data_IF_663271532355
#
_entry.id   IF_663271532355
#
_cell.length_a   1.000
_cell.length_b   1.000
_cell.length_c   1.000
_cell.angle_alpha   90.00
_cell.angle_beta   90.00
_cell.angle_gamma   90.00
#
_symmetry.space_group_name_H-M   'P 1'
#
loop_
_entity.id
_entity.type
_entity.pdbx_description
1 polymer ?
#
# COMPACT_ATOMS: atom_id res chain seq x y z
N UNK A 1 -10.23 0.06 26.78
CA UNK A 1 -11.69 0.21 25.69
C UNK A 1 -10.99 -0.61 24.55
N UNK A 2 -11.03 -1.76 23.85
CA UNK A 2 -10.65 -2.26 22.60
C UNK A 2 -11.48 -1.98 21.22
N UNK A 3 -10.74 -1.73 20.64
CA UNK A 3 -11.50 -0.71 19.47
C UNK A 3 -11.25 -2.35 18.33
N UNK A 4 -10.30 -3.56 18.06
CA UNK A 4 -10.29 -3.87 17.34
C UNK A 4 -10.56 -5.74 18.06
N UNK A 5 -11.50 -6.68 17.39
CA UNK A 5 -11.90 -7.60 17.62
C UNK A 5 -10.97 -8.62 16.76
N UNK A 6 -10.21 -9.23 17.05
CA UNK A 6 -9.71 -10.40 16.72
C UNK A 6 -9.92 -11.82 16.55
N UNK A 7 -11.17 -12.22 15.41
CA UNK A 7 -12.07 -13.40 15.68
C UNK A 7 -11.05 -14.49 14.87
N UNK A 8 -10.39 -15.39 15.24
CA UNK A 8 -9.86 -16.45 14.70
C UNK A 8 -10.28 -17.92 15.01
N UNK A 9 -9.90 -19.20 14.41
CA UNK A 9 -9.39 -20.27 15.19
C UNK A 9 -8.07 -21.01 15.64
N UNK A 10 -8.11 -21.66 16.37
CA UNK A 10 -6.90 -22.09 16.98
C UNK A 10 -6.20 -22.43 15.83
N UNK A 11 -6.97 -23.36 15.24
CA UNK A 11 -6.50 -24.39 13.66
C UNK A 11 -5.83 -23.49 12.72
N UNK A 12 -4.85 -22.93 12.29
CA UNK A 12 -4.60 -21.96 10.77
C UNK A 12 -4.76 -21.00 11.28
N UNK A 13 -5.02 -20.46 12.09
CA UNK A 13 -5.25 -19.36 12.45
C UNK A 13 -4.56 -18.04 13.71
N UNK A 14 -3.67 -19.25 14.20
CA UNK A 14 -3.24 -18.61 15.73
C UNK A 14 -2.15 -17.40 15.63
N UNK A 15 -1.17 -18.24 14.50
CA UNK A 15 -0.16 -17.35 14.22
C UNK A 15 -0.46 -15.94 13.50
N UNK A 16 -0.88 -15.74 12.62
CA UNK A 16 -1.47 -14.49 12.14
C UNK A 16 -2.40 -14.14 12.83
N UNK A 17 -3.27 -14.50 14.21
CA UNK A 17 -4.10 -13.75 14.86
C UNK A 17 -3.06 -12.77 15.75
N UNK A 18 -1.68 -13.66 16.71
CA UNK A 18 -0.80 -12.77 17.02
C UNK A 18 -0.01 -12.00 16.68
N UNK A 19 0.27 -12.66 15.60
CA UNK A 19 1.17 -10.92 14.38
C UNK A 19 -0.17 -9.61 14.40
N UNK A 20 -1.41 -10.54 14.12
CA UNK A 20 -2.25 -8.95 14.47
C UNK A 20 -2.46 -8.46 15.44
N UNK A 21 -2.49 -8.79 16.25
CA UNK A 21 -2.98 -8.54 17.72
C UNK A 21 -1.18 -7.85 17.69
N UNK A 22 -0.35 -8.01 17.80
CA UNK A 22 0.68 -7.39 18.13
C UNK A 22 0.86 -6.22 17.19
N UNK A 23 1.10 -6.22 16.21
CA UNK A 23 1.04 -5.06 15.10
C UNK A 23 0.44 -3.95 15.33
N UNK A 24 -1.20 -4.00 15.41
CA UNK A 24 -2.40 -3.20 15.62
C UNK A 24 -2.57 -2.74 17.08
N UNK A 25 -1.65 -3.66 17.56
CA UNK A 25 -1.44 -3.05 19.61
C UNK A 25 -0.49 -1.82 19.36
N UNK A 26 0.58 -2.41 18.39
CA UNK A 26 1.77 -1.34 18.35
C UNK A 26 1.71 -0.30 17.89
N UNK A 27 0.55 -0.49 16.84
CA UNK A 27 -0.14 0.88 16.14
C UNK A 27 -1.03 1.88 17.01
N UNK A 28 -2.16 0.67 17.49
CA UNK A 28 -3.20 2.25 18.54
C UNK A 28 -2.87 1.76 19.44
N UNK A 29 -2.04 1.16 19.91
CA UNK A 29 -1.93 1.17 21.89
C UNK A 29 -1.87 0.03 21.97
N UNK A 30 -1.35 -0.02 23.55
CA UNK A 30 -1.49 -1.47 23.84
C UNK A 30 -3.47 -2.14 24.44
N UNK A 31 -3.82 -2.67 24.33
CA UNK A 31 -4.71 -3.65 24.69
C UNK A 31 -6.06 -2.95 23.03
N UNK A 32 -5.42 -2.26 22.44
CA UNK A 32 -6.59 -1.80 21.23
C UNK A 32 -6.88 -2.55 20.85
N UNK A 33 -6.24 -3.92 20.31
CA UNK A 33 -6.39 -5.14 19.53
C UNK A 33 -6.86 -6.23 20.57
N UNK A 34 -7.22 -7.10 20.65
CA UNK A 34 -7.27 -8.47 21.12
C UNK A 34 -8.03 -9.83 20.68
N UNK A 35 -7.23 -10.76 21.31
CA UNK A 35 -7.97 -12.35 20.41
C UNK A 35 -9.18 -12.71 21.25
N UNK A 36 -9.94 -12.77 20.59
CA UNK A 36 -11.15 -14.17 21.05
C UNK A 36 -11.07 -14.84 22.00
N UNK A 37 -10.46 -15.85 21.72
CA UNK A 37 -9.53 -16.73 22.54
C UNK A 37 -8.26 -16.44 23.63
N UNK A 38 -7.51 -15.60 23.90
CA UNK A 38 -6.68 -15.29 24.82
C UNK A 38 -6.85 -14.37 26.20
N UNK A 39 -8.23 -13.17 25.33
CA UNK A 39 -7.70 -12.02 26.42
C UNK A 39 -9.08 -12.27 27.88
N UNK A 40 -9.65 -13.42 28.07
CA UNK A 40 -10.33 -13.91 28.72
C UNK A 40 -9.82 -14.25 30.35
N UNK A 41 -10.08 -13.67 31.31
CA UNK A 41 -8.91 -13.89 32.12
C UNK A 41 -9.59 -15.49 33.21
N UNK A 42 -8.90 -15.74 34.43
CA UNK A 42 -9.69 -17.16 34.57
C UNK A 42 -10.66 -16.84 35.90
N UNK A 43 -11.84 -17.34 35.27
CA UNK A 43 -12.67 -17.24 36.06
C UNK A 43 -14.06 -16.50 35.87
N UNK A 44 -13.59 -15.73 34.80
CA UNK A 44 -14.76 -15.22 34.15
C UNK A 44 -15.71 -15.76 33.32
N UNK A 45 -16.81 -15.49 33.06
CA UNK A 45 -17.93 -16.44 32.23
C UNK A 45 -17.60 -16.17 30.58
N UNK A 46 -16.95 -16.79 30.08
CA UNK A 46 -16.05 -17.08 28.94
C UNK A 46 -17.26 -16.48 27.68
N UNK A 47 -18.51 -16.87 28.08
CA UNK A 47 -19.66 -16.09 27.11
C UNK A 47 -20.04 -14.71 26.90
N UNK A 48 -20.02 -14.75 27.85
CA UNK A 48 -20.51 -13.09 28.44
C UNK A 48 -19.36 -12.21 28.23
N UNK A 49 -17.85 -12.50 28.57
CA UNK A 49 -16.99 -11.43 28.08
C UNK A 49 -16.66 -11.57 26.95
N UNK A 50 -16.81 -12.57 26.19
CA UNK A 50 -16.48 -12.76 24.26
C UNK A 50 -17.72 -11.32 24.04
N UNK A 51 -19.03 -11.76 24.25
CA UNK A 51 -20.18 -10.61 23.55
C UNK A 51 -19.75 -9.25 23.66
N UNK A 52 -19.72 -9.01 25.47
CA UNK A 52 -19.20 -7.76 25.75
C UNK A 52 -18.05 -7.16 24.56
N UNK A 53 -16.59 -8.01 24.73
CA UNK A 53 -15.74 -7.60 23.60
C UNK A 53 -16.37 -7.11 22.27
N UNK A 54 -16.88 -8.28 21.95
CA UNK A 54 -17.78 -7.50 19.95
C UNK A 54 -18.47 -6.75 20.74
N UNK A 55 -19.12 -6.15 21.34
CA UNK A 55 -20.31 -5.22 21.57
C UNK A 55 -19.43 -3.62 21.64
N UNK A 56 -18.37 -3.70 22.23
CA UNK A 56 -17.67 -2.47 22.26
C UNK A 56 -16.33 -1.95 21.82
N UNK A 57 -16.36 -3.23 20.31
CA UNK A 57 -15.26 -2.76 19.53
C UNK A 57 -15.60 -2.15 18.86
N UNK A 58 -14.63 -1.27 17.53
CA UNK A 58 -15.49 -0.77 16.59
C UNK A 58 -15.25 -1.76 15.26
N UNK A 59 -14.64 -2.19 15.06
CA UNK A 59 -14.02 -3.62 14.16
C UNK A 59 -14.17 -4.74 14.64
N UNK A 60 -14.01 -6.12 13.94
CA UNK A 60 -14.15 -7.17 13.84
C UNK A 60 -13.15 -7.60 12.53
N UNK A 61 -12.37 -8.14 12.62
CA UNK A 61 -10.96 -8.82 11.79
C UNK A 61 -11.79 -10.33 11.93
N UNK A 62 -12.36 -10.90 10.90
CA UNK A 62 -12.35 -12.91 10.97
C UNK A 62 -11.33 -12.71 9.93
N UNK A 63 -10.17 -13.97 10.70
CA UNK A 63 -9.27 -14.86 9.84
C UNK A 63 -9.77 -15.48 9.22
N UNK A 64 -9.92 -15.93 8.22
CA UNK A 64 -10.31 -16.91 7.31
C UNK A 64 -8.82 -17.79 6.28
N UNK A 65 -8.66 -18.74 6.96
CA UNK A 65 -7.67 -19.49 6.37
C UNK A 65 -8.25 -20.86 5.72
N UNK A 66 -7.14 -21.53 4.78
CA UNK A 66 -8.01 -22.18 3.88
C UNK A 66 -8.63 -23.35 4.36
N UNK A 67 -8.88 -23.72 5.28
CA UNK A 67 -9.85 -24.52 6.42
C UNK A 67 -10.82 -24.02 6.97
N UNK A 68 -11.24 -22.73 6.96
CA UNK A 68 -12.05 -21.98 7.81
C UNK A 68 -13.43 -22.46 7.27
N UNK A 69 -13.63 -23.09 6.23
CA UNK A 69 -15.50 -22.75 6.29
C UNK A 69 -15.74 -24.52 6.51
N UNK A 70 -15.14 -25.57 6.33
CA UNK A 70 -14.55 -27.17 6.33
C UNK A 70 -14.38 -27.46 7.60
N UNK A 71 -14.16 -27.05 7.94
CA UNK A 71 -13.33 -27.30 9.85
C UNK A 71 -14.18 -28.28 10.55
N UNK A 72 -14.20 -29.58 10.75
CA UNK A 72 -14.81 -30.31 11.56
C UNK A 72 -15.44 -29.72 12.78
N UNK A 73 -16.45 -30.05 13.36
CA UNK A 73 -17.36 -30.03 14.19
C UNK A 73 -16.51 -30.56 15.39
N UNK A 74 -15.48 -30.50 16.50
CA UNK A 74 -15.17 -31.33 17.55
C UNK A 74 -16.30 -32.34 18.22
N UNK A 75 -17.42 -31.51 18.55
CA UNK A 75 -18.71 -32.28 19.07
C UNK A 75 -19.33 -33.04 18.57
N UNK A 76 -19.08 -33.00 17.03
CA UNK A 76 -20.46 -34.52 16.61
C UNK A 76 -19.27 -34.72 15.04
N UNK A 77 -19.22 -35.47 14.67
CA UNK A 77 -18.31 -36.18 13.58
C UNK A 77 -19.21 -35.76 12.53
N UNK A 78 -18.66 -35.72 11.36
CA UNK A 78 -19.58 -35.24 9.58
C UNK A 78 -20.12 -34.23 9.87
N UNK A 79 -19.92 -33.06 10.58
CA UNK A 79 -20.64 -31.81 10.67
C UNK A 79 -19.20 -30.58 11.33
N UNK A 80 -19.89 -29.54 9.64
CA UNK A 80 -18.41 -28.45 10.17
C UNK A 80 -18.86 -27.55 11.13
N UNK A 81 -17.66 -26.96 11.86
CA UNK A 81 -17.80 -26.10 12.98
C UNK A 81 -19.14 -24.80 12.57
N UNK A 82 -19.11 -24.18 11.74
CA UNK A 82 -19.59 -22.79 11.38
C UNK A 82 -21.36 -23.45 11.44
N UNK A 83 -21.43 -24.84 11.53
CA UNK A 83 -23.07 -25.42 11.15
C UNK A 83 -23.11 -25.30 12.68
N UNK A 84 -22.74 -25.59 13.72
CA UNK A 84 -22.90 -25.83 15.17
C UNK A 84 -23.25 -24.12 15.27
N UNK A 85 -24.68 -24.24 16.12
CA UNK A 85 -25.14 -22.46 16.56
C UNK A 85 -24.35 -21.71 17.75
N UNK A 86 -23.70 -23.09 18.32
CA UNK A 86 -22.47 -23.09 19.67
C UNK A 86 -21.33 -22.59 19.31
N UNK A 87 -20.83 -22.62 18.07
CA UNK A 87 -19.60 -22.90 18.03
C UNK A 87 -19.34 -20.92 18.16
N UNK A 88 -18.14 -20.80 19.04
CA UNK A 88 -17.56 -19.48 19.39
C UNK A 88 -17.19 -18.62 18.09
N UNK A 89 -16.84 -18.69 16.76
CA UNK A 89 -16.11 -18.01 15.85
C UNK A 89 -17.34 -17.86 15.06
N UNK A 90 -18.76 -18.33 15.13
CA UNK A 90 -20.07 -18.22 14.36
C UNK A 90 -20.71 -17.09 15.09
N UNK A 91 -20.38 -16.84 16.22
CA UNK A 91 -21.54 -16.04 17.64
C UNK A 91 -20.85 -15.09 17.29
N UNK A 92 -19.62 -15.31 17.98
CA UNK A 92 -18.68 -13.63 17.34
C UNK A 92 -19.16 -13.08 15.70
N UNK A 93 -18.70 -13.43 15.16
CA UNK A 93 -19.46 -12.79 13.76
C UNK A 93 -20.96 -12.33 13.69
N UNK A 94 -21.99 -13.19 14.19
CA UNK A 94 -22.89 -12.74 14.64
C UNK A 94 -23.15 -11.47 15.26
N UNK A 95 -22.84 -11.43 16.34
CA UNK A 95 -23.01 -10.92 17.50
C UNK A 95 -22.43 -9.26 17.01
N UNK A 96 -21.30 -9.20 16.34
CA UNK A 96 -20.64 -7.98 15.80
C UNK A 96 -21.27 -7.73 14.59
N UNK A 97 -22.36 -8.21 13.65
CA UNK A 97 -23.11 -8.00 12.24
C UNK A 97 -24.64 -7.18 13.36
N UNK A 98 -24.92 -8.30 14.51
CA UNK A 98 -25.87 -8.00 15.19
C UNK A 98 -25.80 -6.43 15.66
N UNK A 99 -24.53 -5.87 16.37
CA UNK A 99 -23.96 -4.45 16.80
C UNK A 99 -23.82 -3.61 16.27
N UNK A 100 -24.01 -3.80 14.64
CA UNK A 100 -23.17 -2.85 13.57
C UNK A 100 -21.87 -3.09 13.66
N UNK A 101 -20.60 -3.54 14.05
CA UNK A 101 -19.60 -3.31 14.26
C UNK A 101 -19.04 -4.18 12.29
N UNK A 102 -18.44 -2.84 12.45
CA UNK A 102 -17.19 -2.95 10.96
C UNK A 102 -16.40 -4.66 11.16
N UNK A 103 -17.33 -5.58 10.43
CA UNK A 103 -16.79 -6.37 9.80
C UNK A 103 -15.61 -6.95 8.24
N UNK A 104 -14.38 -6.97 8.53
CA UNK A 104 -13.39 -7.36 7.39
C UNK A 104 -12.98 -8.68 8.00
N UNK A 105 -13.53 -9.35 6.67
CA UNK A 105 -13.14 -11.12 6.21
C UNK A 105 -11.45 -10.38 6.00
N UNK A 106 -10.39 -11.33 6.44
CA UNK A 106 -8.82 -11.45 6.40
C UNK A 106 -8.60 -12.70 5.61
N UNK A 107 -8.58 -12.93 4.18
CA UNK A 107 -8.00 -14.20 4.15
C UNK A 107 -6.46 -14.29 4.06
N UNK A 108 -6.41 -15.40 4.59
CA UNK A 108 -4.62 -15.73 5.27
C UNK A 108 -3.74 -16.59 4.07
N UNK A 109 -2.98 -16.19 3.78
CA UNK A 109 -2.21 -16.46 2.77
C UNK A 109 -2.96 -17.17 1.50
N UNK A 110 -1.96 -17.61 0.50
CA UNK A 110 -2.81 -17.91 -0.92
C UNK A 110 -3.65 -18.46 -1.21
N UNK A 111 -3.67 -19.84 -0.31
CA UNK A 111 -5.07 -20.82 -0.55
C UNK A 111 -6.51 -20.45 0.22
N UNK A 112 -6.51 -19.12 0.98
CA UNK A 112 -7.57 -19.05 1.77
C UNK A 112 -8.48 -18.44 0.25
N UNK A 113 -9.72 -18.90 0.37
CA UNK A 113 -10.61 -18.52 -0.86
C UNK A 113 -11.37 -17.35 -0.61
N UNK A 114 -11.82 -16.55 -1.45
CA UNK A 114 -13.05 -16.02 -1.32
C UNK A 114 -14.60 -16.92 -0.29
N UNK A 115 -14.94 -16.17 0.05
CA UNK A 115 -16.28 -16.61 1.13
C UNK A 115 -17.31 -16.95 0.25
N UNK A 116 -17.74 -17.96 0.31
CA UNK A 116 -19.26 -18.48 -0.62
C UNK A 116 -20.51 -17.95 0.41
N UNK A 117 -21.50 -17.54 0.21
CA UNK A 117 -22.98 -17.05 0.80
C UNK A 117 -23.38 -18.50 0.88
N UNK A 118 -23.46 -19.66 0.02
CA UNK A 118 -24.08 -20.58 0.10
C UNK A 118 -23.96 -21.74 0.45
N UNK A 119 -22.18 -21.73 1.01
CA UNK A 119 -21.77 -22.96 1.75
C UNK A 119 -21.67 -22.71 2.92
N UNK A 120 -22.26 -20.75 3.25
CA UNK A 120 -21.95 -20.32 4.94
C UNK A 120 -23.50 -20.72 5.36
N UNK A 121 -23.60 -20.85 7.34
CA UNK A 121 -25.03 -20.91 7.39
C UNK A 121 -25.82 -19.24 7.05
N UNK A 122 -26.79 -18.92 6.96
CA UNK A 122 -27.91 -18.21 6.83
C UNK A 122 -27.58 -17.20 7.30
N UNK A 123 -27.50 -17.19 8.57
CA UNK A 123 -26.75 -15.40 9.71
C UNK A 123 -25.46 -14.88 9.49
N UNK A 124 -24.41 -15.66 8.68
CA UNK A 124 -23.34 -15.25 8.19
C UNK A 124 -22.86 -15.17 6.77
N UNK A 125 -24.13 -15.71 6.13
CA UNK A 125 -23.83 -15.03 4.49
C UNK A 125 -23.14 -13.31 4.24
N UNK A 126 -23.65 -12.76 4.69
CA UNK A 126 -23.05 -11.08 4.64
C UNK A 126 -21.60 -11.33 4.93
N UNK A 127 -20.84 -12.43 5.33
CA UNK A 127 -19.62 -12.14 5.67
C UNK A 127 -19.03 -11.86 4.24
N UNK A 128 -19.58 -13.15 3.24
CA UNK A 128 -19.33 -12.89 2.25
C UNK A 128 -19.51 -11.54 1.06
N UNK A 129 -20.12 -11.01 1.45
CA UNK A 129 -20.29 -9.87 0.56
C UNK A 129 -19.60 -8.91 1.23
N UNK A 130 -18.95 -8.72 2.74
CA UNK A 130 -18.18 -7.91 2.73
C UNK A 130 -16.39 -7.45 2.33
N UNK A 131 -16.12 -6.73 1.78
CA UNK A 131 -15.17 -6.46 0.97
C UNK A 131 -13.63 -6.85 2.13
N UNK A 132 -12.79 -7.97 1.36
CA UNK A 132 -11.98 -8.68 2.31
C UNK A 132 -10.46 -7.92 1.99
N UNK A 133 -9.53 -8.24 2.97
CA UNK A 133 -8.38 -8.33 2.49
C UNK A 133 -7.18 -9.16 2.48
N UNK A 134 -6.32 -9.75 2.12
CA UNK A 134 -5.28 -10.87 2.19
C UNK A 134 -4.21 -10.70 2.66
N UNK A 135 -3.88 -11.24 3.71
CA UNK A 135 -2.59 -11.26 4.68
C UNK A 135 -1.74 -12.26 4.07
N UNK A 136 -0.86 -12.34 3.27
CA UNK A 136 0.31 -13.10 2.55
C UNK A 136 1.14 -13.50 3.16
N UNK A 137 1.67 -14.64 3.83
CA UNK A 137 3.03 -15.08 4.87
C UNK A 137 4.23 -13.85 4.10
N UNK A 138 4.48 -13.84 2.79
CA UNK A 138 5.83 -12.84 2.54
C UNK A 138 5.65 -11.46 2.95
N UNK A 139 4.85 -10.52 2.98
CA UNK A 139 4.34 -9.52 3.11
C UNK A 139 3.45 -9.26 3.94
N UNK A 140 3.59 -10.09 4.90
CA UNK A 140 2.68 -9.45 5.96
C UNK A 140 2.68 -8.39 6.75
N UNK A 141 3.71 -7.52 7.20
CA UNK A 141 3.86 -6.30 7.70
C UNK A 141 3.23 -5.48 6.74
N UNK A 142 3.41 -5.43 5.65
CA UNK A 142 3.34 -4.23 4.35
C UNK A 142 1.63 -4.37 4.58
N UNK A 143 1.04 -5.84 4.31
CA UNK A 143 -0.50 -5.81 4.30
C UNK A 143 -0.60 -5.15 5.70
N UNK A 144 -0.52 -5.40 6.91
CA UNK A 144 -1.20 -4.83 8.11
C UNK A 144 -0.96 -3.42 8.00
N UNK A 145 0.25 -3.05 7.69
CA UNK A 145 0.43 -1.27 7.18
C UNK A 145 -0.56 -0.58 6.39
N UNK A 146 -1.15 -1.60 5.26
CA UNK A 146 -2.27 -1.23 4.67
C UNK A 146 -3.45 -1.09 5.12
N UNK A 147 -4.02 -2.44 5.82
CA UNK A 147 -4.93 -2.93 6.61
C UNK A 147 -5.23 -1.82 7.70
N UNK A 148 -4.15 -1.31 8.59
CA UNK A 148 -4.30 -0.27 9.38
C UNK A 148 -4.83 0.79 8.76
N UNK A 149 -4.03 1.58 7.46
CA UNK A 149 -4.39 3.06 7.50
C UNK A 149 -5.90 2.79 6.69
N UNK A 150 -6.63 1.68 5.90
CA UNK A 150 -7.80 1.67 5.58
C UNK A 150 -8.41 1.88 6.90
N UNK A 151 -8.26 0.89 7.84
CA UNK A 151 -9.27 1.15 8.98
C UNK A 151 -9.03 2.47 9.65
N UNK A 152 -7.90 3.37 9.64
CA UNK A 152 -7.76 4.58 10.11
C UNK A 152 -8.71 5.88 9.29
N UNK A 153 -9.14 5.27 7.57
CA UNK A 153 -9.66 6.01 6.84
C UNK A 153 -11.16 5.94 7.46
N UNK A 154 -11.57 4.78 7.55
CA UNK A 154 -13.42 3.51 7.83
C UNK A 154 -13.78 4.07 9.43
N UNK A 155 -12.61 4.42 10.55
CA UNK A 155 -13.18 4.42 11.66
C UNK A 155 -12.43 5.31 12.62
N UNK A 156 -13.54 6.92 12.96
CA UNK A 156 -12.77 8.04 13.54
C UNK A 156 -11.94 7.52 14.72
N UNK A 157 -12.63 6.42 15.63
CA UNK A 157 -11.95 5.89 16.97
C UNK A 157 -10.50 5.33 16.64
N UNK A 158 -10.66 5.37 16.02
CA UNK A 158 -8.67 4.28 15.72
C UNK A 158 -7.94 5.45 15.18
N UNK A 159 -8.72 6.45 14.54
CA UNK A 159 -7.67 7.66 13.44
C UNK A 159 -7.35 8.30 14.72
N UNK A 160 -7.77 8.36 15.85
CA UNK A 160 -7.36 8.95 17.19
C UNK A 160 -6.82 8.57 18.03
N UNK A 161 -6.59 6.66 17.98
CA UNK A 161 -5.58 6.38 18.43
C UNK A 161 -4.10 5.96 18.06
N UNK A 162 -3.81 6.18 16.80
CA UNK A 162 -2.69 6.15 15.82
C UNK A 162 -1.77 6.96 15.88
N UNK A 163 -0.79 5.82 16.63
CA UNK A 163 0.84 6.17 17.07
C UNK A 163 1.88 6.44 16.31
N UNK A 164 1.43 6.13 14.61
CA UNK A 164 2.20 6.18 14.05
C UNK A 164 2.62 7.73 14.23
N UNK A 165 3.73 8.28 13.74
CA UNK A 165 4.15 9.49 13.37
C UNK A 165 3.41 9.91 12.16
N UNK A 166 2.75 10.52 11.53
CA UNK A 166 1.55 11.29 11.04
C UNK A 166 2.95 11.10 9.59
N UNK A 167 2.82 10.07 9.10
CA UNK A 167 3.80 9.90 7.80
C UNK A 167 3.39 11.47 6.81
N UNK A 168 4.13 12.48 6.79
CA UNK A 168 3.81 13.79 6.70
C UNK A 168 2.42 13.85 5.93
N UNK A 169 1.50 14.12 6.06
CA UNK A 169 0.36 14.23 5.19
C UNK A 169 1.28 15.76 4.65
N UNK A 170 1.84 15.37 3.45
CA UNK A 170 1.81 15.93 2.42
C UNK A 170 0.36 16.62 1.99
N UNK A 171 0.46 17.59 2.28
CA UNK A 171 -0.69 18.44 1.55
C UNK A 171 -1.32 18.08 -0.07
N UNK A 172 -2.41 17.80 0.12
CA UNK A 172 -2.57 17.49 -1.02
C UNK A 172 -2.80 18.75 -1.76
N UNK A 173 -1.82 18.27 -2.71
CA UNK A 173 -1.72 20.05 -3.95
C UNK A 173 -2.97 20.44 -3.79
N UNK A 174 -3.34 22.23 -3.30
CA UNK A 174 -4.22 22.84 -3.84
C UNK A 174 -3.69 23.13 -5.22
N UNK A 175 -4.34 23.43 -6.32
CA UNK A 175 -3.88 23.44 -7.73
C UNK A 175 -4.06 25.03 -7.61
N UNK A 176 -2.68 25.26 -7.67
CA UNK A 176 -1.89 26.76 -7.61
C UNK A 176 -0.55 26.33 -8.10
N UNK A 177 -0.27 26.97 -9.17
CA UNK A 177 0.93 27.89 -9.37
C UNK A 177 2.40 27.18 -9.74
N UNK A 178 2.83 26.42 -10.35
CA UNK A 178 4.53 26.71 -10.48
C UNK A 178 5.41 26.12 -10.10
N UNK A 179 5.58 24.48 -10.42
CA UNK A 179 6.53 23.92 -10.31
C UNK A 179 8.30 24.81 -10.58
N UNK A 180 8.91 25.49 -10.04
CA UNK A 180 9.51 26.18 -9.72
C UNK A 180 11.12 25.16 -9.19
N UNK A 181 11.70 24.69 -9.91
CA UNK A 181 12.95 24.19 -9.93
C UNK A 181 14.14 25.17 -8.87
N UNK A 182 14.13 24.95 -7.74
CA UNK A 182 15.28 25.93 -7.26
C UNK A 182 16.88 25.29 -7.21
N UNK A 183 17.25 25.88 -7.73
CA UNK A 183 19.01 25.57 -8.27
C UNK A 183 19.86 26.45 -7.93
N UNK A 184 19.90 26.28 -6.73
CA UNK A 184 20.45 27.58 -6.09
C UNK A 184 22.23 28.15 -5.98
N UNK A 185 23.15 26.98 -6.41
CA UNK A 185 24.31 26.52 -6.46
C UNK A 185 25.05 25.83 -8.04
N UNK A 186 24.09 26.18 -8.96
CA UNK A 186 24.83 26.00 -10.60
C UNK A 186 24.56 27.11 -11.49
N UNK A 187 25.82 27.89 -11.52
CA UNK A 187 26.80 28.67 -12.65
C UNK A 187 27.00 28.31 -13.70
N UNK A 188 26.07 28.58 -14.80
CA UNK A 188 26.79 27.58 -16.64
C UNK A 188 26.53 26.44 -16.63
N UNK A 189 25.73 25.92 -17.30
CA UNK A 189 25.44 24.80 -18.27
C UNK A 189 23.93 24.75 -18.65
N UNK A 190 24.10 23.67 -19.93
CA UNK A 190 22.81 22.92 -20.20
C UNK A 190 22.65 21.59 -19.68
N UNK A 191 21.66 21.12 -18.77
CA UNK A 191 21.12 20.01 -18.06
C UNK A 191 20.06 18.98 -18.52
N UNK A 192 20.17 17.75 -18.24
CA UNK A 192 18.74 16.95 -18.98
C UNK A 192 18.64 16.71 -17.32
N UNK A 193 17.72 16.40 -16.91
CA UNK A 193 17.06 15.86 -15.67
C UNK A 193 16.21 15.08 -16.13
N UNK A 194 15.53 13.35 -15.82
CA UNK A 194 15.10 12.24 -16.43
C UNK A 194 13.40 12.70 -14.98
N UNK A 195 12.71 12.55 -16.24
CA UNK A 195 11.21 12.74 -15.90
C UNK A 195 10.77 13.76 -16.68
N UNK A 196 9.39 14.01 -16.66
CA UNK A 196 8.47 15.06 -18.07
C UNK A 196 8.85 16.46 -17.65
N UNK A 197 9.89 16.39 -17.31
CA UNK A 197 10.63 17.75 -17.48
C UNK A 197 11.81 17.68 -18.54
N UNK A 198 11.38 18.68 -20.00
CA UNK A 198 12.94 19.07 -20.89
C UNK A 198 13.81 19.50 -19.91
N UNK A 199 14.74 19.55 -21.38
CA UNK A 199 15.76 20.26 -20.87
C UNK A 199 16.22 21.79 -20.61
N UNK A 200 16.65 21.89 -19.81
CA UNK A 200 16.66 23.53 -19.24
C UNK A 200 18.18 23.84 -19.47
N UNK A 201 17.81 25.65 -19.85
CA UNK A 201 19.21 26.43 -19.96
C UNK A 201 19.04 27.50 -19.40
N UNK A 202 20.25 27.70 -18.44
CA UNK A 202 19.94 28.85 -17.42
C UNK A 202 20.72 30.18 -18.12
N UNK A 203 20.16 30.99 -18.51
CA UNK A 203 20.56 32.45 -18.88
C UNK A 203 21.66 32.52 -20.06
N UNK A 204 20.91 32.45 -21.42
CA UNK A 204 21.63 32.79 -22.38
C UNK A 204 21.49 33.84 -23.40
N UNK A 205 22.24 34.47 -23.68
CA UNK A 205 23.10 35.48 -24.54
C UNK A 205 23.12 35.70 -25.55
N UNK A 206 22.38 34.51 -26.57
CA UNK A 206 22.06 34.59 -27.93
C UNK A 206 21.22 33.66 -28.32
N UNK A 207 20.67 33.74 -29.52
CA UNK A 207 19.80 33.02 -30.28
C UNK A 207 19.97 31.55 -30.31
N UNK A 208 18.84 31.25 -29.66
CA UNK A 208 18.33 29.83 -29.39
C UNK A 208 17.40 28.84 -30.39
N UNK A 209 17.66 27.94 -30.47
CA UNK A 209 16.52 26.77 -31.03
C UNK A 209 16.18 25.79 -30.12
N UNK A 210 15.45 25.46 -29.64
CA UNK A 210 14.63 24.37 -29.12
C UNK A 210 14.23 23.28 -29.32
N UNK A 211 13.60 23.53 -31.06
CA UNK A 211 12.57 22.29 -31.49
C UNK A 211 13.15 21.47 -32.25
N UNK A 212 12.64 20.70 -33.17
CA UNK A 212 13.48 19.72 -34.26
C UNK A 212 13.31 20.25 -35.52
N UNK A 213 14.72 20.48 -36.02
CA UNK A 213 14.68 21.30 -37.54
C UNK A 213 15.89 21.34 -37.61
N UNK A 214 16.57 21.29 -38.95
CA UNK A 214 17.99 22.23 -39.74
C UNK A 214 17.91 23.49 -39.30
N UNK A 215 18.90 23.88 -38.75
CA UNK A 215 19.68 25.29 -37.83
C UNK A 215 20.84 25.65 -39.23
N UNK A 216 20.05 26.38 -40.12
CA UNK A 216 20.72 27.16 -41.24
C UNK A 216 21.05 28.10 -40.73
N UNK A 217 22.26 28.18 -40.11
CA UNK A 217 23.18 29.40 -39.95
C UNK A 217 23.99 30.54 -41.24
N UNK A 218 23.73 31.58 -41.97
CA UNK A 218 23.98 32.07 -42.92
C UNK A 218 22.75 32.91 -44.00
N UNK A 219 23.30 33.96 -44.01
CA UNK A 219 22.51 35.00 -45.18
C UNK A 219 23.41 34.63 -46.04
N UNK A 220 22.74 35.10 -47.69
CA UNK A 220 23.42 34.69 -48.97
C UNK A 220 24.63 34.93 -49.64
N UNK A 221 25.69 34.86 -48.67
CA UNK A 221 27.11 34.81 -49.65
C UNK A 221 27.98 34.21 -48.57
N UNK A 222 27.95 33.19 -47.45
CA UNK A 222 28.95 32.32 -47.09
C UNK A 222 28.22 31.10 -46.56
N UNK A 223 28.72 29.98 -46.92
CA UNK A 223 27.91 28.96 -46.95
C UNK A 223 29.17 28.93 -44.90
N UNK A 224 28.44 28.54 -44.12
CA UNK A 224 28.80 28.36 -42.72
C UNK A 224 28.56 26.65 -42.16
N UNK A 225 29.40 26.46 -41.43
CA UNK A 225 29.87 25.02 -41.43
C UNK A 225 28.31 24.26 -41.04
N UNK A 226 28.33 23.39 -41.36
CA UNK A 226 27.01 22.32 -41.26
C UNK A 226 27.77 21.09 -40.23
N UNK A 227 26.56 21.21 -39.02
CA UNK A 227 27.53 20.47 -38.06
C UNK A 227 26.01 19.23 -37.89
N UNK A 228 26.44 17.82 -37.80
CA UNK A 228 25.86 16.60 -37.94
C UNK A 228 25.97 15.68 -36.92
N UNK A 229 25.35 15.23 -36.10
CA UNK A 229 26.03 13.89 -35.17
C UNK A 229 25.96 14.12 -33.56
N UNK A 230 25.23 13.44 -32.63
CA UNK A 230 25.27 13.00 -31.96
C UNK A 230 26.46 13.90 -30.80
N UNK A 231 26.38 14.83 -29.94
CA UNK A 231 27.97 15.39 -29.39
C UNK A 231 28.61 15.78 -29.68
N UNK A 232 27.95 17.07 -30.78
CA UNK A 232 28.74 17.65 -31.55
C UNK A 232 28.82 19.03 -30.55
N UNK A 233 29.67 19.73 -30.20
CA UNK A 233 29.43 21.34 -30.22
C UNK A 233 30.15 22.35 -31.09
N UNK A 234 29.90 23.06 -30.94
CA UNK A 234 30.07 24.37 -32.14
C UNK A 234 31.04 25.76 -31.49
N UNK A 235 31.78 25.95 -31.21
CA UNK A 235 32.27 27.80 -30.37
C UNK A 235 32.43 28.50 -31.31
N UNK A 236 32.53 29.68 -31.85
CA UNK A 236 32.28 30.80 -32.58
C UNK A 236 32.98 31.89 -31.09
N UNK A 237 34.21 32.08 -31.87
CA UNK A 237 35.16 33.07 -30.96
C UNK A 237 36.20 32.22 -30.05
N UNK A 238 36.88 33.50 -28.96
CA UNK A 238 38.25 32.82 -28.44
C UNK A 238 37.85 31.71 -27.63
N UNK A 239 38.19 30.35 -27.59
CA UNK A 239 37.87 29.68 -26.47
C UNK A 239 39.21 29.50 -26.06
N UNK A 240 39.77 30.04 -24.76
CA UNK A 240 41.00 29.52 -23.60
C UNK A 240 40.74 28.52 -22.50
N UNK A 241 39.88 27.91 -22.54
CA UNK A 241 39.70 26.64 -21.68
C UNK A 241 39.76 25.35 -21.49
N UNK A 242 39.62 25.37 -23.69
CA UNK A 242 39.91 23.78 -23.88
C UNK A 242 37.99 23.43 -24.08
N UNK A 243 38.10 22.13 -24.69
CA UNK A 243 36.86 21.37 -24.71
C UNK A 243 37.29 19.97 -24.36
N UNK A 244 36.73 19.84 -23.57
CA UNK A 244 36.77 18.24 -22.74
C UNK A 244 35.72 17.57 -22.85
N UNK A 245 35.64 16.58 -23.70
CA UNK A 245 34.96 15.63 -23.67
C UNK A 245 35.34 14.18 -23.37
N UNK A 246 34.71 13.11 -22.25
CA UNK A 246 34.88 11.79 -22.27
C UNK A 246 33.72 10.94 -22.04
N UNK A 247 33.50 9.93 -23.29
CA UNK A 247 33.14 9.78 -23.52
C UNK A 247 32.73 8.44 -22.93
N UNK A 248 32.36 7.55 -22.15
CA UNK A 248 31.88 6.13 -21.60
C UNK A 248 31.52 5.28 -22.90
N UNK A 249 32.31 3.89 -22.64
CA UNK A 249 32.02 2.98 -24.03
C UNK A 249 30.22 2.61 -24.60
N UNK A 250 29.96 3.02 -25.47
CA UNK A 250 28.88 3.00 -26.37
C UNK A 250 28.81 1.04 -25.93
N UNK A 251 27.04 0.46 -25.06
CA UNK A 251 26.82 -0.50 -25.88
C UNK A 251 25.98 -0.34 -26.74
N UNK A 252 27.15 -1.49 -28.05
CA UNK A 252 26.67 -1.66 -28.75
C UNK A 252 25.34 -2.17 -29.16
N UNK A 253 24.13 -1.91 -29.21
CA UNK A 253 22.31 -2.35 -29.96
C UNK A 253 23.10 -2.93 -31.42
N UNK A 254 23.69 -4.04 -32.07
CA UNK A 254 23.16 -4.93 -32.80
C UNK A 254 21.52 -5.45 -32.88
N UNK A 255 21.22 -4.43 -33.82
CA UNK A 255 19.81 -4.84 -34.34
C UNK A 255 19.95 -5.81 -35.55
N UNK A 256 18.59 -6.72 -35.81
CA UNK A 256 18.58 -7.74 -36.58
C UNK A 256 18.30 -7.25 -38.14
N UNK A 257 18.42 -8.07 -39.16
CA UNK A 257 17.92 -8.66 -40.44
C UNK A 257 19.02 -8.18 -41.31
N UNK A 258 19.72 -9.48 -41.85
CA UNK A 258 19.46 -10.09 -42.75
C UNK A 258 19.85 -11.74 -43.21
#
# INVERSE_FOLDING_TARGET
>A
MHEIFINYRTEGGKGFASLCERHLSERFGEGSAFLAQKSIGPGNNFVDALVHGVRRSRVLLALVDEHWLDAPDHRRSGRRALSDPKNWVRREIEEAFASGVLVVPLLLGRRAEQLDAHRLPKSLAPLAECQYERLSNRSAEADLIRLGDRLVQQVPELAALDRRPAAKTQPSPEPDTQLGVRNDHQSGGIGQVGGSVGTFVNESHGPLHSGNGDLVHGGDVVRGPKIVGDGTNHVTGGNRGGIHQRFGPRTGRKDDER
#
